data_IF_650609610342
#
_entry.id   IF_650609610342
#
_cell.length_a   1.000
_cell.length_b   1.000
_cell.length_c   1.000
_cell.angle_alpha   90.00
_cell.angle_beta   90.00
_cell.angle_gamma   90.00
#
_symmetry.space_group_name_H-M   'P 1'
#
loop_
_entity.id
_entity.type
_entity.pdbx_description
1 polymer ?
#
# COMPACT_ATOMS: atom_id res chain seq x y z
N UNK A 1 -26.34 4.03 -14.46
CA UNK A 1 -26.33 2.17 -15.22
C UNK A 1 -25.79 1.28 -14.45
N UNK A 2 -25.81 -0.02 -14.23
CA UNK A 2 -24.86 -0.68 -13.75
C UNK A 2 -23.42 -0.91 -13.79
N UNK A 3 -23.06 -0.28 -15.26
CA UNK A 3 -21.50 -1.02 -16.17
C UNK A 3 -20.73 0.30 -15.35
N UNK A 4 -21.62 1.55 -15.38
CA UNK A 4 -20.51 2.54 -14.71
C UNK A 4 -19.94 2.60 -13.47
N UNK A 5 -20.76 2.10 -12.36
CA UNK A 5 -20.24 1.48 -11.25
C UNK A 5 -19.23 0.74 -11.06
N UNK A 6 -19.28 -0.65 -11.96
CA UNK A 6 -18.46 -1.52 -12.14
C UNK A 6 -16.72 -0.84 -11.95
N UNK A 7 -16.58 -0.06 -13.94
CA UNK A 7 -15.87 0.30 -14.03
C UNK A 7 -14.99 1.73 -13.18
N UNK A 8 -15.87 2.43 -12.55
CA UNK A 8 -15.81 3.33 -11.56
C UNK A 8 -14.53 2.61 -9.86
N UNK A 9 -15.42 1.42 -9.94
CA UNK A 9 -14.85 0.50 -8.38
C UNK A 9 -13.59 -0.12 -8.58
N UNK A 10 -12.91 -0.31 -10.27
CA UNK A 10 -12.33 -1.24 -10.64
C UNK A 10 -10.98 -0.14 -10.65
N UNK A 11 -11.49 1.31 -11.54
CA UNK A 11 -10.30 2.41 -11.71
C UNK A 11 -10.00 2.37 -10.28
N UNK A 12 -10.88 2.71 -9.10
CA UNK A 12 -10.79 3.29 -7.92
C UNK A 12 -9.77 2.30 -7.20
N UNK A 13 -9.94 0.71 -7.25
CA UNK A 13 -8.62 -0.46 -7.02
C UNK A 13 -8.16 -0.09 -7.18
N UNK A 14 -7.59 -0.14 -8.91
CA UNK A 14 -6.06 0.15 -9.09
C UNK A 14 -5.58 1.38 -9.42
N UNK A 15 -6.01 2.22 -8.89
CA UNK A 15 -5.78 3.88 -8.71
C UNK A 15 -5.03 3.75 -7.03
N UNK A 16 -6.07 3.01 -6.22
CA UNK A 16 -5.69 2.38 -4.85
C UNK A 16 -3.86 1.56 -4.45
N UNK A 17 -3.87 0.50 -5.77
CA UNK A 17 -2.90 -0.76 -5.90
C UNK A 17 -1.65 0.64 -6.45
N UNK A 18 -1.57 1.49 -7.46
CA UNK A 18 -0.51 2.31 -7.77
C UNK A 18 -0.18 3.05 -6.44
N UNK A 19 -0.61 3.77 -5.76
CA UNK A 19 -0.44 4.67 -4.76
C UNK A 19 -0.01 3.41 -3.51
N UNK A 20 -0.44 2.60 -3.19
CA UNK A 20 -0.16 1.30 -2.28
C UNK A 20 1.60 0.91 -2.43
N UNK A 21 1.98 0.58 -4.38
CA UNK A 21 3.29 0.53 -4.71
C UNK A 21 3.93 1.56 -4.89
N UNK A 22 3.81 2.58 -4.78
CA UNK A 22 4.44 4.03 -4.71
C UNK A 22 5.02 4.29 -3.40
N UNK A 23 3.81 3.70 -2.14
CA UNK A 23 4.98 3.93 -1.01
C UNK A 23 5.75 2.91 -0.75
N UNK A 24 5.09 1.57 -1.26
CA UNK A 24 6.25 0.21 -1.11
C UNK A 24 7.93 0.61 -1.33
N UNK A 25 7.09 1.14 -2.84
CA UNK A 25 8.89 1.72 -3.80
C UNK A 25 9.55 3.06 -2.59
N UNK A 26 9.16 3.35 -2.26
CA UNK A 26 9.36 4.44 -1.37
C UNK A 26 10.21 3.81 -0.24
N UNK A 27 9.74 3.14 0.44
CA UNK A 27 9.81 2.44 1.91
C UNK A 27 11.41 1.50 1.60
N UNK A 28 11.17 0.62 0.31
CA UNK A 28 12.10 -0.45 -0.08
C UNK A 28 13.23 0.54 -0.03
N UNK A 29 13.45 1.39 -0.82
CA UNK A 29 14.47 2.64 -1.75
C UNK A 29 15.22 3.16 -0.07
N UNK A 30 13.86 3.54 0.56
CA UNK A 30 14.89 4.01 2.13
C UNK A 30 15.57 2.85 2.93
N UNK A 31 15.25 1.04 3.14
CA UNK A 31 15.90 0.33 2.79
C UNK A 31 17.46 0.27 2.52
N UNK A 32 17.52 0.34 1.16
CA UNK A 32 18.94 0.21 0.48
C UNK A 32 19.68 1.55 0.68
N UNK A 33 19.19 2.47 0.78
CA UNK A 33 19.67 3.66 0.93
C UNK A 33 20.61 3.84 2.63
N UNK A 34 19.79 2.94 3.52
CA UNK A 34 20.36 2.51 4.85
C UNK A 34 20.66 1.06 5.12
N UNK A 35 21.27 0.48 4.38
CA UNK A 35 21.79 -0.93 4.51
C UNK A 35 22.96 -0.97 5.28
N UNK A 36 23.82 0.19 5.42
CA UNK A 36 24.99 0.85 6.06
C UNK A 36 24.76 1.18 7.45
N UNK A 37 23.62 1.40 7.76
CA UNK A 37 23.26 2.48 8.97
C UNK A 37 22.84 1.57 10.26
N UNK A 38 24.18 1.72 10.96
CA UNK A 38 23.94 0.67 12.37
C UNK A 38 22.91 0.53 12.66
N UNK A 39 22.35 0.10 13.47
CA UNK A 39 20.57 -0.08 14.85
C UNK A 39 19.19 0.18 13.05
N UNK A 40 19.49 0.13 12.27
CA UNK A 40 18.80 0.64 11.08
C UNK A 40 17.65 -0.78 11.09
N UNK A 41 16.46 -0.54 11.55
CA UNK A 41 15.18 -1.39 10.97
C UNK A 41 14.36 -1.22 10.06
N UNK A 42 14.74 -2.23 9.07
CA UNK A 42 13.77 -2.30 7.69
C UNK A 42 12.20 -2.27 7.96
N UNK A 43 11.82 -1.50 6.88
CA UNK A 43 10.19 -1.10 6.68
C UNK A 43 9.94 -1.80 5.49
N UNK A 44 8.67 -2.58 5.75
CA UNK A 44 7.93 -3.00 4.35
C UNK A 44 6.02 -3.01 4.64
N UNK A 45 5.64 -2.50 3.02
CA UNK A 45 4.31 -2.57 3.37
C UNK A 45 3.93 -3.76 2.60
N UNK A 46 3.00 -4.34 3.17
CA UNK A 46 2.81 -5.50 2.54
C UNK A 46 1.21 -5.21 1.82
N UNK A 47 1.26 -4.84 0.15
CA UNK A 47 0.45 -4.18 -0.63
C UNK A 47 -1.09 -5.02 -0.97
N UNK A 48 -0.39 -6.69 -0.46
CA UNK A 48 -1.57 -7.72 -0.86
C UNK A 48 -2.73 -7.76 0.65
N UNK A 49 -2.20 -7.24 1.80
CA UNK A 49 -2.77 -7.52 3.37
C UNK A 49 -3.91 -5.97 2.96
N UNK A 50 -3.20 -4.90 2.84
CA UNK A 50 -3.79 -3.79 2.38
C UNK A 50 -4.98 -3.53 1.42
N UNK A 51 -4.90 -4.08 0.01
CA UNK A 51 -6.12 -4.48 -0.56
C UNK A 51 -6.95 -4.83 -0.60
N UNK A 52 -6.72 -6.28 0.17
CA UNK A 52 -7.57 -7.05 1.05
C UNK A 52 -8.20 -6.52 2.25
N UNK A 53 -8.01 -5.90 2.94
CA UNK A 53 -8.39 -4.61 3.79
C UNK A 53 -9.26 -3.77 2.96
N UNK A 54 -9.03 -3.55 2.05
CA UNK A 54 -10.16 -2.28 1.68
C UNK A 54 -11.42 -2.97 0.92
N UNK A 55 -11.07 -4.23 0.18
CA UNK A 55 -12.21 -4.93 -0.65
C UNK A 55 -12.88 -5.50 0.73
N UNK A 56 -12.24 -5.68 2.09
CA UNK A 56 -13.46 -6.42 3.01
C UNK A 56 -14.14 -5.27 4.47
N UNK A 57 -13.70 -3.97 3.75
CA UNK A 57 -14.54 -3.07 4.77
C UNK A 57 -16.18 -2.96 4.08
N UNK A 58 -16.90 -3.73 4.68
CA UNK A 58 -18.02 -2.91 4.87
C UNK A 58 -18.31 -1.73 5.43
N UNK A 59 -19.23 -1.44 4.37
CA UNK A 59 -19.96 0.25 4.52
C UNK A 59 -19.91 0.26 6.43
N UNK A 60 -18.89 0.65 6.97
CA UNK A 60 -19.05 1.20 8.47
C UNK A 60 -20.45 1.69 8.78
N UNK A 61 -21.15 1.05 9.79
CA UNK A 61 -22.70 1.84 10.09
C UNK A 61 -22.69 2.64 9.82
N UNK A 62 -23.52 3.54 9.21
CA UNK A 62 -23.57 4.85 8.87
C UNK A 62 -23.88 5.63 11.09
N UNK A 63 -22.62 5.98 11.23
CA UNK A 63 -23.25 6.70 12.65
C UNK A 63 -24.54 7.46 12.04
N UNK A 64 -25.73 7.55 12.70
CA UNK A 64 -26.81 8.20 12.53
C UNK A 64 -26.57 9.64 13.35
N UNK A 65 -26.75 10.67 12.55
CA UNK A 65 -26.84 11.80 13.65
C UNK A 65 -28.22 12.44 14.49
N UNK A 66 -28.20 12.07 15.78
CA UNK A 66 -29.45 12.21 16.62
C UNK A 66 -29.88 13.54 16.74
N UNK A 67 -28.87 14.64 16.65
CA UNK A 67 -29.33 15.91 16.91
C UNK A 67 -28.42 16.27 15.91
N UNK A 68 -29.33 17.57 15.44
CA UNK A 68 -28.56 18.74 14.80
C UNK A 68 -27.02 19.62 15.00
N UNK A 69 -27.03 19.67 15.87
CA UNK A 69 -25.72 19.79 16.75
C UNK A 69 -24.52 19.02 17.37
N UNK A 70 -24.87 17.87 16.49
CA UNK A 70 -23.58 16.61 16.57
C UNK A 70 -23.15 17.00 15.57
N UNK A 71 -21.49 17.11 16.03
CA UNK A 71 -20.29 17.01 14.38
C UNK A 71 -20.36 15.51 13.63
N UNK A 72 -20.48 15.66 12.68
CA UNK A 72 -20.85 14.86 11.74
C UNK A 72 -19.23 14.13 11.95
N UNK A 73 -19.28 13.14 12.40
CA UNK A 73 -18.56 11.94 12.14
C UNK A 73 -18.08 12.06 10.94
N UNK A 74 -17.13 12.84 10.29
CA UNK A 74 -16.67 12.64 9.21
C UNK A 74 -15.57 11.86 9.84
N UNK A 75 -15.73 10.53 9.57
CA UNK A 75 -14.71 9.31 9.64
C UNK A 75 -13.82 9.38 8.30
N UNK A 76 -13.21 10.60 7.94
CA UNK A 76 -12.07 9.99 6.79
C UNK A 76 -11.00 9.31 7.83
N UNK A 77 -11.38 8.56 6.62
CA UNK A 77 -10.52 7.21 6.65
C UNK A 77 -9.26 7.70 6.48
N UNK A 78 -8.57 8.66 7.49
CA UNK A 78 -7.40 8.49 7.02
C UNK A 78 -6.59 7.05 6.85
N UNK A 79 -6.80 6.76 5.30
CA UNK A 79 -5.80 5.91 5.19
C UNK A 79 -4.48 5.90 5.58
N UNK A 80 -3.95 5.70 7.03
CA UNK A 80 -2.75 5.67 7.48
C UNK A 80 -1.96 4.26 6.70
N UNK A 81 -1.40 4.33 6.18
CA UNK A 81 -0.56 3.33 5.37
C UNK A 81 0.18 3.35 6.76
N UNK A 82 0.39 2.45 7.05
CA UNK A 82 0.85 1.72 8.33
C UNK A 82 2.23 1.60 8.23
N UNK A 83 3.50 1.29 7.34
CA UNK A 83 4.79 0.69 7.43
C UNK A 83 5.20 -0.35 8.20
N UNK A 84 5.29 -1.60 8.59
CA UNK A 84 5.71 -2.45 9.19
C UNK A 84 7.22 -2.73 9.32
N UNK A 85 7.71 -2.69 10.36
CA UNK A 85 8.93 -3.04 10.52
C UNK A 85 8.97 -4.62 10.24
N UNK A 86 10.18 -5.19 9.57
CA UNK A 86 10.43 -6.38 8.61
C UNK A 86 11.11 -6.99 10.13
N UNK A 87 10.56 -8.20 10.57
CA UNK A 87 11.25 -9.16 11.95
C UNK A 87 12.34 -9.41 11.28
N UNK A 88 13.58 -9.57 11.63
CA UNK A 88 14.68 -10.52 11.57
C UNK A 88 14.34 -11.51 11.17
N UNK A 89 15.32 -12.35 10.58
CA UNK A 89 15.07 -13.68 10.49
C UNK A 89 16.07 -14.42 11.71
N UNK A 90 15.37 -15.06 12.66
CA UNK A 90 15.66 -16.00 13.64
C UNK A 90 17.50 -15.79 13.95
N UNK A 91 18.33 -15.91 12.51
CA UNK A 91 19.56 -15.95 12.70
C UNK A 91 20.06 -14.58 11.95
N UNK A 92 20.12 -13.74 12.24
CA UNK A 92 20.61 -12.28 11.85
C UNK A 92 22.26 -12.31 12.07
N UNK A 93 22.71 -12.34 11.11
CA UNK A 93 24.09 -13.15 11.10
C UNK A 93 25.33 -11.25 11.19
N UNK A 94 24.65 -10.28 11.20
CA UNK A 94 24.87 -8.39 11.25
C UNK A 94 25.06 -8.33 12.87
N UNK A 95 26.29 -8.09 13.19
CA UNK A 95 26.56 -7.74 14.24
C UNK A 95 25.96 -6.29 14.81
N UNK A 96 25.67 -5.50 13.96
CA UNK A 96 25.64 -3.88 14.01
C UNK A 96 23.67 -3.44 14.15
N UNK A 97 23.32 -4.58 14.63
CA UNK A 97 21.58 -4.76 14.20
C UNK A 97 20.40 -4.07 13.96
N UNK A 98 21.33 -3.87 12.25
CA UNK A 98 20.59 -4.05 10.61
C UNK A 98 19.87 -4.75 10.45
N UNK A 99 18.83 -4.93 10.23
CA UNK A 99 17.80 -5.87 9.69
C UNK A 99 17.16 -6.09 8.27
N UNK A 100 17.95 -5.01 7.18
CA UNK A 100 18.34 -4.78 6.01
C UNK A 100 18.88 -6.16 5.52
N UNK A 101 18.49 -6.82 4.23
CA UNK A 101 18.77 -7.94 3.55
C UNK A 101 18.67 -7.38 2.11
N UNK A 102 19.87 -6.79 1.86
CA UNK A 102 20.12 -6.29 0.30
C UNK A 102 19.52 -6.86 -0.94
N UNK A 103 20.01 -8.36 -1.16
CA UNK A 103 19.25 -9.50 -1.86
C UNK A 103 17.69 -9.58 -2.18
N UNK A 104 16.96 -9.59 -0.90
CA UNK A 104 15.54 -9.75 -0.42
C UNK A 104 14.84 -8.30 -1.17
N UNK A 105 15.92 -7.14 -0.73
CA UNK A 105 15.08 -6.05 -0.98
C UNK A 105 14.88 -5.58 -2.34
N UNK A 106 16.31 -5.89 -3.24
CA UNK A 106 16.64 -5.25 -4.33
C UNK A 106 14.80 -6.63 -5.25
N UNK A 107 15.00 -7.75 -5.21
CA UNK A 107 14.09 -8.93 -5.33
C UNK A 107 12.70 -7.87 -5.22
N UNK A 108 12.30 -7.35 -3.89
CA UNK A 108 11.16 -6.86 -3.78
C UNK A 108 10.85 -5.79 -4.55
N UNK A 109 12.39 -4.47 -5.13
CA UNK A 109 11.90 -3.61 -5.32
C UNK A 109 11.34 -3.73 -6.64
N UNK A 110 12.40 -5.00 -7.64
CA UNK A 110 12.06 -5.31 -8.78
C UNK A 110 10.87 -5.92 -8.71
N UNK A 111 10.28 -6.95 -7.93
CA UNK A 111 8.95 -7.18 -8.33
C UNK A 111 7.84 -6.14 -8.25
N UNK A 112 8.19 -5.19 -7.20
CA UNK A 112 6.77 -3.83 -7.40
C UNK A 112 7.55 -3.29 -8.30
N UNK A 113 8.66 -3.32 -9.28
CA UNK A 113 8.49 -1.82 -10.18
C UNK A 113 7.45 -2.35 -11.62
N UNK A 114 7.62 -4.13 -11.53
CA UNK A 114 6.75 -5.36 -12.53
C UNK A 114 5.86 -4.61 -12.36
N UNK A 115 5.20 -4.70 -11.15
CA UNK A 115 3.55 -4.64 -10.58
C UNK A 115 3.00 -3.33 -10.33
N UNK A 116 3.56 -2.41 -10.61
CA UNK A 116 3.58 -1.00 -10.55
C UNK A 116 3.10 -0.82 -12.31
N UNK A 117 4.04 -1.46 -13.39
CA UNK A 117 4.03 -0.87 -14.65
C UNK A 117 3.04 -1.47 -15.08
N UNK A 118 2.62 -2.89 -14.83
CA UNK A 118 1.43 -3.89 -15.14
C UNK A 118 0.15 -2.99 -14.61
N UNK A 119 0.17 -2.65 -13.39
CA UNK A 119 -1.38 -1.87 -12.84
C UNK A 119 -1.28 -0.35 -13.75
N UNK A 120 0.06 0.41 -13.91
CA UNK A 120 -0.31 1.48 -14.66
C UNK A 120 -0.72 1.34 -16.41
N UNK A 121 -0.22 0.45 -16.81
CA UNK A 121 -1.03 0.01 -18.35
C UNK A 121 -2.20 -0.59 -18.15
N UNK A 122 -2.40 -1.30 -17.20
CA UNK A 122 -4.33 -1.44 -17.04
C UNK A 122 -4.72 -0.22 -16.95
N UNK A 123 -4.19 0.69 -16.51
CA UNK A 123 -5.42 1.60 -15.86
C UNK A 123 -5.36 2.23 -17.29
N UNK A 124 -4.31 2.67 -17.82
CA UNK A 124 -4.19 3.08 -19.19
C UNK A 124 -5.53 2.78 -20.26
N UNK A 125 -5.26 1.73 -20.54
CA UNK A 125 -6.30 0.61 -21.56
C UNK A 125 -7.68 1.23 -21.14
N UNK A 126 -7.74 0.63 -20.16
CA UNK A 126 -9.12 1.50 -19.32
C UNK A 126 -9.62 2.36 -19.72
N UNK A 127 -8.74 3.52 -19.62
CA UNK A 127 -9.12 4.54 -19.95
C UNK A 127 -9.87 5.00 -21.32
N UNK A 128 -8.46 4.30 -22.47
CA UNK A 128 -9.17 4.38 -23.55
C UNK A 128 -9.97 4.03 -24.21
N UNK A 129 -10.46 2.41 -23.72
CA UNK A 129 -11.23 1.68 -24.43
C UNK A 129 -13.38 2.74 -23.58
N UNK A 130 -12.86 3.52 -22.57
CA UNK A 130 -13.90 4.53 -22.32
C UNK A 130 -14.20 5.63 -23.45
N UNK A 131 -13.02 5.96 -23.90
CA UNK A 131 -12.96 7.23 -24.69
C UNK A 131 -13.48 6.70 -26.55
#
# INVERSE_FOLDING_TARGET
>A
MPTDRIFSDTVAALEKSLNLRSIQHKALSSNIANMDTPNYKAVELDVAEKMARHKGSAPGLPLVRTRAGHLPFRGGRTDSVNLKAVRPPALSLRGDGNTVDIDRTMGKLAENTLLYNATAQLISKLSLIHI
#
